data_IF_765883227122
#
_entry.id   IF_765883227122
#
_cell.length_a   1.000
_cell.length_b   1.000
_cell.length_c   1.000
_cell.angle_alpha   90.00
_cell.angle_beta   90.00
_cell.angle_gamma   90.00
#
_symmetry.space_group_name_H-M   'P 1'
#
loop_
_entity.id
_entity.type
_entity.pdbx_description
1 polymer ?
#
# COMPACT_ATOMS: atom_id res chain seq x y z
N UNK A 1 25.10 3.16 -43.05
CA UNK A 1 25.40 3.46 -41.53
C UNK A 1 24.62 2.24 -40.76
N UNK A 2 25.43 1.11 -40.75
CA UNK A 2 24.84 -0.30 -40.59
C UNK A 2 24.36 -0.69 -38.52
N UNK A 3 23.32 -0.85 -38.72
CA UNK A 3 22.76 -1.20 -37.63
C UNK A 3 23.89 -2.60 -36.66
N UNK A 4 23.97 -2.98 -35.86
CA UNK A 4 24.68 -4.14 -35.12
C UNK A 4 23.59 -4.41 -34.58
N UNK A 5 22.84 -5.82 -35.14
CA UNK A 5 21.83 -7.17 -34.31
C UNK A 5 22.90 -7.20 -32.63
N UNK A 6 22.46 -7.32 -31.60
CA UNK A 6 22.99 -7.41 -30.36
C UNK A 6 21.98 -8.79 -30.05
N UNK A 7 22.61 -9.73 -29.83
CA UNK A 7 22.03 -11.03 -29.59
C UNK A 7 21.69 -11.04 -28.05
N UNK A 8 20.36 -11.59 -28.41
CA UNK A 8 19.89 -12.50 -26.75
C UNK A 8 20.53 -13.32 -26.31
N UNK A 9 20.97 -13.25 -25.03
CA UNK A 9 21.34 -14.47 -24.53
C UNK A 9 20.45 -15.50 -24.21
N UNK A 10 20.27 -16.75 -24.33
CA UNK A 10 19.95 -18.09 -23.55
C UNK A 10 19.53 -18.19 -22.54
N UNK A 11 18.19 -18.70 -22.20
CA UNK A 11 17.58 -19.02 -21.29
C UNK A 11 17.40 -20.67 -21.04
N UNK A 12 18.67 -21.08 -20.20
CA UNK A 12 18.79 -22.04 -19.96
C UNK A 12 17.57 -22.19 -18.52
N UNK A 13 16.67 -22.97 -19.00
CA UNK A 13 15.73 -23.93 -18.27
C UNK A 13 16.39 -25.09 -17.64
N UNK A 14 15.87 -24.51 -16.21
CA UNK A 14 16.85 -25.36 -15.16
C UNK A 14 15.24 -26.04 -14.14
N UNK A 15 14.84 -27.01 -14.88
CA UNK A 15 14.03 -28.14 -14.02
C UNK A 15 14.68 -28.49 -12.84
N UNK A 16 13.73 -28.03 -11.58
CA UNK A 16 14.40 -28.37 -10.33
C UNK A 16 12.61 -29.45 -9.69
N UNK A 17 12.70 -30.68 -9.90
CA UNK A 17 11.82 -31.23 -9.33
C UNK A 17 12.07 -31.25 -7.77
N UNK A 18 11.03 -31.40 -7.04
CA UNK A 18 10.94 -31.38 -5.31
C UNK A 18 9.75 -32.09 -5.17
N UNK A 19 10.38 -33.25 -4.91
CA UNK A 19 9.13 -34.39 -4.24
C UNK A 19 8.39 -34.26 -2.91
N UNK A 20 7.25 -34.18 -2.84
CA UNK A 20 6.29 -34.88 -1.78
C UNK A 20 6.81 -35.35 -0.35
N UNK A 21 6.13 -34.69 0.55
CA UNK A 21 5.83 -35.80 1.85
C UNK A 21 4.85 -35.36 2.48
N UNK A 22 3.60 -36.47 2.01
CA UNK A 22 2.04 -36.33 3.08
C UNK A 22 2.81 -36.97 4.13
N UNK A 23 1.95 -36.91 5.47
CA UNK A 23 1.07 -37.05 6.81
C UNK A 23 0.95 -35.68 7.80
N UNK A 24 -0.19 -35.56 8.49
CA UNK A 24 -1.16 -36.82 9.00
C UNK A 24 -1.74 -35.96 9.81
N UNK A 25 -3.43 -36.71 9.73
CA UNK A 25 -4.28 -36.13 10.63
C UNK A 25 -4.27 -35.87 11.96
N UNK A 26 -4.81 -34.98 12.60
CA UNK A 26 -5.34 -34.27 13.53
C UNK A 26 -6.29 -33.98 13.67
N UNK A 27 -7.55 -34.74 14.01
CA UNK A 27 -8.62 -34.49 14.66
C UNK A 27 -9.05 -33.66 15.98
N UNK A 28 -9.02 -32.89 16.44
CA UNK A 28 -9.89 -32.72 17.61
C UNK A 28 -10.47 -31.83 17.81
N UNK A 29 -12.08 -32.14 17.87
CA UNK A 29 -13.16 -31.12 18.32
C UNK A 29 -13.26 -30.93 20.17
N UNK A 30 -13.38 -29.56 20.10
CA UNK A 30 -14.15 -29.10 21.69
C UNK A 30 -13.94 -27.70 20.75
N UNK A 31 -15.26 -27.25 20.95
CA UNK A 31 -16.22 -27.35 22.48
C UNK A 31 -16.47 -25.95 22.71
N UNK A 32 -17.34 -24.94 22.35
CA UNK A 32 -17.51 -23.56 21.63
C UNK A 32 -17.50 -22.84 22.95
N UNK A 33 -17.71 -21.54 23.00
CA UNK A 33 -17.86 -20.85 24.01
C UNK A 33 -18.14 -19.21 22.79
N UNK A 34 -19.78 -19.17 22.56
CA UNK A 34 -20.32 -17.89 22.20
C UNK A 34 -19.84 -16.74 23.01
N UNK A 35 -18.91 -15.74 22.48
CA UNK A 35 -19.31 -14.70 23.52
C UNK A 35 -19.24 -13.63 22.04
N UNK A 36 -20.41 -13.47 21.58
CA UNK A 36 -20.54 -11.61 20.79
C UNK A 36 -20.76 -11.07 21.57
N UNK A 37 -20.15 -9.57 21.79
CA UNK A 37 -19.86 -8.69 22.37
C UNK A 37 -18.68 -7.94 21.31
N UNK A 38 -18.87 -6.83 20.99
CA UNK A 38 -18.64 -6.07 19.71
C UNK A 38 -17.08 -5.85 20.07
N UNK A 39 -15.85 -6.00 19.84
CA UNK A 39 -14.73 -5.15 19.39
C UNK A 39 -14.89 -4.22 17.96
N UNK A 40 -14.86 -2.77 18.41
CA UNK A 40 -14.95 -1.92 17.80
C UNK A 40 -13.60 -2.21 17.50
N UNK A 41 -12.84 -1.95 16.62
CA UNK A 41 -11.24 -2.29 16.04
C UNK A 41 -10.51 -1.47 17.23
N UNK A 42 -9.73 -2.40 18.06
CA UNK A 42 -8.43 -2.38 18.78
C UNK A 42 -7.40 -2.14 17.36
N UNK A 43 -7.04 -0.57 17.23
CA UNK A 43 -6.08 -0.89 16.64
C UNK A 43 -4.63 -1.23 17.12
N UNK A 44 -4.16 -2.21 16.35
CA UNK A 44 -3.29 -3.14 16.66
C UNK A 44 -1.66 -2.23 17.14
N UNK A 45 -1.62 -1.80 18.22
CA UNK A 45 -0.44 -1.02 18.53
C UNK A 45 0.16 -1.86 19.17
N UNK A 46 1.69 -1.94 18.58
CA UNK A 46 2.35 -3.30 18.95
C UNK A 46 2.82 -4.62 18.13
N UNK A 47 1.55 -4.32 17.72
CA UNK A 47 1.65 -6.00 16.64
C UNK A 47 2.66 -5.76 15.23
N UNK A 48 3.84 -6.52 15.17
CA UNK A 48 4.41 -6.56 14.02
C UNK A 48 3.95 -6.72 13.05
N UNK A 49 3.96 -6.11 11.36
CA UNK A 49 3.42 -6.05 10.49
C UNK A 49 3.50 -7.51 9.58
N UNK A 50 2.72 -7.76 9.19
CA UNK A 50 2.82 -9.02 8.16
C UNK A 50 3.84 -8.33 6.89
N UNK A 51 4.63 -9.29 5.97
CA UNK A 51 5.46 -9.26 5.09
C UNK A 51 4.37 -9.92 3.77
N UNK A 52 4.37 -8.83 2.91
CA UNK A 52 3.35 -8.80 1.26
C UNK A 52 4.44 -9.40 0.69
N UNK A 53 3.88 -10.01 -0.55
CA UNK A 53 4.42 -10.54 -1.91
C UNK A 53 5.01 -9.14 -2.39
N UNK A 54 4.74 -7.97 -2.14
CA UNK A 54 4.74 -6.47 -2.62
C UNK A 54 4.45 -5.89 -2.71
N UNK A 55 4.44 -4.16 -2.64
CA UNK A 55 3.41 -3.12 -1.78
C UNK A 55 2.53 -2.97 -2.86
N UNK A 56 1.05 -2.70 -2.97
CA UNK A 56 0.32 -2.24 -3.38
C UNK A 56 -0.37 -1.32 -2.90
N UNK A 57 -0.77 -0.06 -3.89
CA UNK A 57 -1.17 1.41 -3.80
C UNK A 57 -2.89 1.28 -3.77
N UNK A 58 -3.28 0.25 -4.87
CA UNK A 58 -4.49 0.40 -5.21
C UNK A 58 -5.26 -1.17 -4.63
N UNK A 59 -4.61 -1.86 -3.90
CA UNK A 59 -5.21 -2.52 -2.35
C UNK A 59 -6.27 -2.16 -1.83
N UNK A 60 -7.61 -2.35 -1.68
CA UNK A 60 -8.97 -2.06 -1.23
C UNK A 60 -8.56 -1.17 0.60
N UNK A 61 -7.55 -2.07 1.10
CA UNK A 61 -7.28 -1.48 2.38
C UNK A 61 -6.46 0.20 2.14
N UNK A 62 -6.00 -0.04 1.20
CA UNK A 62 -4.73 1.37 1.12
C UNK A 62 -6.14 2.23 0.78
N UNK A 63 -6.20 2.34 -0.64
CA UNK A 63 -7.51 2.61 -0.92
C UNK A 63 -8.67 3.64 -0.04
N UNK A 64 -9.36 2.77 1.13
CA UNK A 64 -9.55 3.12 2.17
C UNK A 64 -8.77 3.78 2.88
N UNK A 65 -8.07 3.80 3.79
CA UNK A 65 -6.83 4.31 4.35
C UNK A 65 -6.58 6.31 3.36
N UNK A 66 -6.63 5.60 2.40
CA UNK A 66 -6.13 7.06 1.44
C UNK A 66 -7.65 7.56 1.48
N UNK A 67 -9.07 7.55 1.54
CA UNK A 67 -9.96 8.00 2.04
C UNK A 67 -10.83 8.16 0.82
N UNK A 68 -10.13 6.87 -0.60
CA UNK A 68 -11.28 6.66 -1.65
C UNK A 68 -12.30 5.37 -1.28
N UNK A 69 -13.53 5.54 -1.51
CA UNK A 69 -14.76 4.26 -1.66
C UNK A 69 -13.88 3.03 -2.63
N UNK A 70 -13.42 1.88 -1.92
CA UNK A 70 -12.77 0.82 -2.97
C UNK A 70 -13.64 0.75 -4.38
N UNK A 71 -15.19 0.63 -3.69
CA UNK A 71 -15.95 0.56 -5.07
C UNK A 71 -16.25 1.01 -6.12
N UNK A 72 -15.57 2.34 -5.78
CA UNK A 72 -15.62 3.53 -6.96
C UNK A 72 -14.37 3.11 -7.86
N UNK A 73 -13.07 2.32 -7.24
CA UNK A 73 -12.20 2.00 -8.47
C UNK A 73 -12.86 1.16 -9.41
N UNK A 74 -12.93 1.28 -10.66
CA UNK A 74 -13.66 0.37 -11.81
C UNK A 74 -11.79 -0.29 -12.20
N UNK A 75 -11.08 -0.21 -11.63
CA UNK A 75 -9.67 -1.01 -12.63
C UNK A 75 -9.71 -2.63 -12.36
N UNK A 76 -8.43 -2.83 -12.60
CA UNK A 76 -8.33 -4.50 -12.18
C UNK A 76 -8.00 -4.82 -10.74
N UNK A 77 -8.90 -6.10 -10.44
CA UNK A 77 -8.68 -6.18 -9.03
C UNK A 77 -7.42 -6.48 -8.00
N UNK A 78 -7.07 -5.67 -7.36
CA UNK A 78 -6.00 -5.74 -6.01
C UNK A 78 -6.54 -6.61 -5.33
N UNK A 79 -5.78 -7.47 -4.52
CA UNK A 79 -5.91 -8.49 -3.52
C UNK A 79 -6.06 -7.25 -2.33
N UNK A 80 -6.48 -8.31 -1.59
CA UNK A 80 -6.48 -7.63 0.10
C UNK A 80 -5.05 -7.68 0.67
N UNK A 81 -4.85 -6.88 1.21
CA UNK A 81 -3.69 -6.07 2.13
C UNK A 81 -3.71 -6.55 3.99
N UNK A 82 -2.74 -6.76 5.10
CA UNK A 82 -3.23 -6.71 5.99
C UNK A 82 -2.92 -5.02 6.48
N UNK A 83 -4.12 -4.57 7.66
CA UNK A 83 -3.36 -3.09 8.20
C UNK A 83 -2.50 -3.15 8.15
N UNK A 84 -1.85 -1.25 8.29
CA UNK A 84 -0.82 -1.12 8.69
C UNK A 84 -0.28 -1.34 10.21
N UNK A 85 0.88 -1.42 10.24
CA UNK A 85 1.36 -1.80 11.55
C UNK A 85 2.59 -1.42 11.86
N UNK A 86 3.38 -2.05 12.69
CA UNK A 86 4.78 -2.03 13.26
C UNK A 86 5.45 -2.53 12.47
N UNK A 87 7.01 -2.36 11.86
CA UNK A 87 8.16 -2.85 11.25
C UNK A 87 8.34 -4.36 11.73
N UNK A 88 8.38 -5.57 11.41
CA UNK A 88 8.60 -6.62 11.65
C UNK A 88 9.99 -6.77 12.70
N UNK A 89 10.72 -7.57 13.44
CA UNK A 89 12.15 -7.56 14.06
C UNK A 89 12.42 -8.18 12.84
N UNK A 90 14.08 -8.36 12.32
CA UNK A 90 14.69 -8.22 11.21
C UNK A 90 14.09 -8.00 9.89
N UNK A 91 13.39 -7.43 9.69
CA UNK A 91 12.87 -6.64 8.88
C UNK A 91 13.94 -5.34 7.56
N UNK A 92 14.29 -5.80 6.63
CA UNK A 92 15.44 -5.04 6.34
C UNK A 92 15.08 -4.09 5.45
N UNK A 93 14.74 -2.94 5.24
CA UNK A 93 13.86 -2.27 3.75
C UNK A 93 15.05 -1.56 3.50
N UNK A 94 15.13 -2.13 2.08
CA UNK A 94 16.38 -1.27 0.71
C UNK A 94 15.28 -0.29 0.13
N UNK A 95 14.59 0.03 -0.14
CA UNK A 95 13.35 0.98 -0.70
C UNK A 95 12.29 1.29 0.13
N UNK A 96 11.45 2.42 -0.49
CA UNK A 96 10.20 2.60 -0.03
C UNK A 96 9.65 2.82 -0.94
N UNK A 97 7.70 2.29 -0.97
CA UNK A 97 6.45 2.80 -1.32
C UNK A 97 6.13 3.52 -0.91
N UNK A 98 5.80 5.12 -1.38
CA UNK A 98 4.79 5.78 -0.65
C UNK A 98 3.52 6.50 -1.77
N UNK A 99 2.57 5.82 -1.02
CA UNK A 99 1.07 5.69 -1.40
C UNK A 99 0.39 6.88 -1.29
N UNK A 100 -0.01 8.50 -1.90
CA UNK A 100 -0.47 9.73 -1.43
C UNK A 100 -1.77 10.04 -2.45
N UNK A 101 -2.65 10.26 -2.02
CA UNK A 101 -3.38 11.46 -2.47
C UNK A 101 -2.73 12.83 -3.21
N UNK A 102 -3.89 13.58 -3.89
CA UNK A 102 -3.59 14.94 -4.00
C UNK A 102 -3.86 15.39 -5.35
N UNK A 103 -3.22 14.01 -6.04
CA UNK A 103 -3.54 14.58 -7.37
C UNK A 103 -4.58 14.02 -8.13
N UNK A 104 -5.03 15.26 -9.34
CA UNK A 104 -6.00 14.98 -10.42
C UNK A 104 -5.33 14.30 -11.98
N UNK A 105 -6.06 13.66 -12.45
CA UNK A 105 -6.20 13.25 -13.62
C UNK A 105 -7.26 13.92 -14.94
N UNK A 106 -7.11 14.32 -15.89
CA UNK A 106 -8.18 14.70 -16.69
C UNK A 106 -7.93 14.00 -18.22
N UNK A 107 -9.20 13.25 -18.59
CA UNK A 107 -9.07 12.65 -19.94
C UNK A 107 -10.56 12.32 -20.32
N UNK A 108 -10.92 11.88 -21.22
CA UNK A 108 -12.15 11.93 -22.06
C UNK A 108 -13.51 11.93 -21.44
N UNK A 109 -13.49 10.95 -20.13
CA UNK A 109 -14.48 10.87 -19.51
C UNK A 109 -14.60 12.02 -18.43
N UNK A 110 -13.40 12.68 -18.12
CA UNK A 110 -13.87 14.17 -17.13
C UNK A 110 -12.20 13.99 -16.22
N UNK A 111 -12.53 14.59 -15.40
CA UNK A 111 -11.30 14.94 -14.25
C UNK A 111 -11.60 13.47 -13.06
N UNK A 112 -10.75 13.14 -12.58
CA UNK A 112 -10.79 12.16 -11.86
C UNK A 112 -9.37 12.36 -10.31
N UNK A 113 -10.19 12.20 -9.16
CA UNK A 113 -9.00 11.52 -8.57
C UNK A 113 -8.10 10.43 -8.85
N UNK A 114 -6.96 10.91 -8.01
CA UNK A 114 -5.95 10.23 -8.63
C UNK A 114 -5.04 9.76 -7.08
N UNK A 115 -4.24 8.15 -7.00
CA UNK A 115 -3.50 7.89 -6.28
C UNK A 115 -2.18 8.58 -6.95
N UNK A 116 -1.07 8.66 -6.13
CA UNK A 116 0.57 8.54 -6.84
C UNK A 116 1.05 7.89 -5.83
N UNK A 117 1.97 6.70 -6.71
CA UNK A 117 2.39 5.91 -6.01
C UNK A 117 4.28 6.32 -6.77
N UNK A 118 4.73 6.85 -5.58
CA UNK A 118 5.93 6.63 -5.77
C UNK A 118 7.20 5.89 -5.30
N UNK A 119 8.04 5.02 -6.22
CA UNK A 119 9.24 4.37 -5.31
C UNK A 119 10.40 5.70 -5.12
N UNK A 120 11.10 5.12 -3.82
CA UNK A 120 11.91 5.81 -3.07
C UNK A 120 12.69 5.24 -2.85
N UNK A 121 13.95 5.71 -3.60
CA UNK A 121 15.51 4.61 -3.18
C UNK A 121 16.56 5.54 -2.97
N UNK A 122 17.66 4.88 -2.09
CA UNK A 122 18.50 5.90 -1.37
C UNK A 122 19.19 5.35 -0.32
N UNK A 123 19.60 5.78 0.63
CA UNK A 123 19.32 5.45 2.29
C UNK A 123 18.40 5.18 3.00
N UNK A 124 17.57 4.70 3.38
CA UNK A 124 16.78 3.92 3.07
C UNK A 124 16.76 4.29 5.43
N UNK A 125 17.75 4.26 6.08
CA UNK A 125 17.77 3.73 7.40
C UNK A 125 17.59 4.84 8.02
N UNK A 126 17.49 5.79 8.08
CA UNK A 126 16.83 7.53 8.75
C UNK A 126 15.65 7.57 8.67
N UNK A 127 14.89 7.11 7.52
CA UNK A 127 13.48 6.55 7.90
C UNK A 127 12.65 5.34 8.62
N UNK A 128 13.29 4.42 8.28
CA UNK A 128 13.61 3.21 9.16
C UNK A 128 13.35 3.26 10.95
N UNK A 129 14.26 4.12 10.71
CA UNK A 129 14.47 4.60 12.31
C UNK A 129 13.67 5.48 12.85
N UNK A 130 13.40 6.37 11.97
CA UNK A 130 12.13 7.55 12.51
C UNK A 130 10.56 7.09 12.33
N UNK A 131 10.37 6.13 11.53
CA UNK A 131 8.95 4.92 11.66
C UNK A 131 8.95 3.94 12.57
N UNK A 132 10.15 3.46 12.84
CA UNK A 132 10.29 2.23 13.75
C UNK A 132 10.36 3.09 15.59
N UNK A 133 10.92 4.05 15.37
CA UNK A 133 11.16 4.94 17.00
C UNK A 133 9.64 5.51 17.67
N UNK A 134 8.51 5.58 16.20
CA UNK A 134 7.50 6.41 16.89
C UNK A 134 6.09 5.01 16.34
N UNK A 135 6.05 4.35 16.01
CA UNK A 135 5.60 3.29 16.48
C UNK A 135 5.21 2.32 17.11
N UNK A 136 6.09 2.33 18.53
CA UNK A 136 5.74 2.33 19.92
C UNK A 136 5.00 3.37 20.29
N UNK A 137 5.20 4.51 19.86
CA UNK A 137 4.55 5.72 20.63
C UNK A 137 3.28 6.19 20.51
N UNK A 138 2.66 5.78 19.01
CA UNK A 138 1.14 5.72 18.89
C UNK A 138 0.64 4.94 19.61
N UNK A 139 0.77 4.15 20.89
CA UNK A 139 0.24 2.95 21.91
C UNK A 139 -0.52 4.42 22.24
N UNK A 140 -0.57 5.42 22.89
CA UNK A 140 -1.26 6.14 24.06
C UNK A 140 -2.34 6.74 23.15
N UNK A 141 -2.97 6.65 22.95
CA UNK A 141 -5.11 6.88 22.73
C UNK A 141 -5.10 6.55 21.76
N UNK A 142 -5.82 5.73 22.02
CA UNK A 142 -6.98 5.02 20.15
C UNK A 142 -8.25 5.56 20.08
N UNK A 143 -8.19 6.84 19.00
CA UNK A 143 -8.81 7.64 18.31
C UNK A 143 -8.26 7.21 16.80
N UNK A 144 -8.94 6.53 15.78
CA UNK A 144 -8.32 6.38 14.68
C UNK A 144 -8.48 7.79 14.14
N UNK A 145 -7.23 9.08 13.72
CA UNK A 145 -7.16 9.63 13.13
C UNK A 145 -8.36 9.88 11.88
N UNK A 146 -9.12 11.25 11.85
CA UNK A 146 -9.99 11.37 11.31
C UNK A 146 -9.96 12.78 10.56
N UNK A 147 -9.04 12.36 9.28
CA UNK A 147 -8.38 13.50 8.39
C UNK A 147 -9.72 14.32 7.51
N UNK A 148 -9.05 15.34 7.59
CA UNK A 148 -9.76 16.54 7.37
C UNK A 148 -10.68 15.88 5.73
N UNK A 149 -11.38 16.57 5.21
CA UNK A 149 -11.97 16.06 3.87
C UNK A 149 -11.46 15.91 3.01
N UNK A 150 -11.06 16.83 2.34
CA UNK A 150 -9.74 17.38 1.55
C UNK A 150 -8.67 17.37 1.82
N UNK A 151 -7.90 17.03 2.83
CA UNK A 151 -6.48 17.16 3.56
C UNK A 151 -5.93 15.87 2.46
N UNK A 152 -4.34 16.32 1.96
CA UNK A 152 -3.47 15.12 1.04
C UNK A 152 -3.33 13.95 2.34
N UNK A 153 -3.93 12.90 2.28
CA UNK A 153 -3.17 11.33 2.74
C UNK A 153 -2.18 10.55 2.19
N UNK A 154 -1.49 9.91 3.06
CA UNK A 154 -0.71 9.52 2.57
C UNK A 154 -0.41 7.90 3.35
N UNK A 155 0.09 6.83 3.01
CA UNK A 155 0.41 5.61 3.25
C UNK A 155 1.93 4.95 2.93
N UNK A 156 2.77 4.63 3.44
CA UNK A 156 4.06 3.52 3.53
C UNK A 156 4.13 2.00 3.56
N UNK A 157 4.95 2.11 2.42
CA UNK A 157 5.17 0.46 2.21
C UNK A 157 6.63 0.44 2.94
N UNK A 158 7.39 -0.38 3.36
CA UNK A 158 8.93 -0.56 3.74
C UNK A 158 9.28 -1.48 2.40
N UNK A 159 10.18 -1.83 1.26
CA UNK A 159 10.38 -3.07 0.74
C UNK A 159 11.62 -3.40 0.90
N UNK A 160 12.15 -4.62 1.10
CA UNK A 160 13.39 -5.28 1.13
C UNK A 160 13.90 -5.16 -0.51
N UNK A 161 14.96 -6.39 -0.28
CA UNK A 161 16.01 -6.59 -1.46
C UNK A 161 15.04 -7.07 -2.38
N UNK A 162 14.14 -8.56 -1.66
CA UNK A 162 13.96 -9.05 -3.02
C UNK A 162 12.45 -9.15 -3.20
N UNK A 163 11.90 -7.43 -2.64
CA UNK A 163 10.60 -6.94 -3.54
C UNK A 163 9.27 -7.26 -2.51
N UNK A 164 9.37 -8.02 -1.40
CA UNK A 164 8.10 -8.59 -0.16
C UNK A 164 8.76 -7.06 0.40
N UNK A 165 7.34 -6.49 1.08
CA UNK A 165 6.97 -5.69 1.56
C UNK A 165 6.07 -5.63 2.93
N UNK A 166 6.26 -4.51 3.80
CA UNK A 166 5.39 -4.36 4.66
C UNK A 166 5.35 -2.90 4.87
N UNK A 167 3.23 -3.34 4.96
CA UNK A 167 2.77 -1.63 4.98
C UNK A 167 2.80 -1.21 6.75
N UNK A 168 3.85 -0.12 6.49
CA UNK A 168 3.75 0.08 8.11
C UNK A 168 3.15 1.88 8.30
N UNK A 169 2.86 1.76 9.71
CA UNK A 169 1.92 3.25 10.38
C UNK A 169 2.49 4.05 10.59
N UNK A 170 1.95 5.27 9.63
CA UNK A 170 2.55 6.10 9.45
C UNK A 170 1.97 7.38 10.96
N UNK A 171 2.85 8.32 11.75
CA UNK A 171 2.59 8.88 12.39
C UNK A 171 0.69 9.94 12.25
N UNK A 172 0.05 9.89 12.88
CA UNK A 172 -1.06 10.95 12.72
C UNK A 172 -1.96 10.16 11.66
N UNK A 173 -1.45 8.81 10.87
CA UNK A 173 -2.25 8.03 10.62
C UNK A 173 -2.18 8.04 8.85
N UNK A 174 -1.61 9.28 8.62
CA UNK A 174 -1.40 9.73 7.35
C UNK A 174 -1.95 10.58 6.83
N UNK A 175 -3.08 11.36 7.79
CA UNK A 175 -4.02 12.41 7.83
C UNK A 175 -2.93 13.83 8.06
N UNK A 176 -2.06 13.63 9.03
CA UNK A 176 -1.03 14.98 9.23
C UNK A 176 -0.03 15.26 8.60
N UNK A 177 0.48 16.42 8.69
CA UNK A 177 1.71 16.57 8.58
C UNK A 177 2.88 15.45 9.07
N UNK A 178 3.80 14.91 8.32
CA UNK A 178 4.50 14.04 8.85
C UNK A 178 5.29 14.72 9.94
N UNK A 179 5.97 13.77 10.99
CA UNK A 179 6.85 14.23 11.72
C UNK A 179 7.77 14.58 11.16
N UNK A 180 8.58 15.89 11.13
CA UNK A 180 10.07 16.13 10.45
C UNK A 180 11.16 15.05 10.53
N UNK A 181 11.15 14.14 11.73
CA UNK A 181 12.01 13.19 11.17
C UNK A 181 11.57 11.95 10.47
N UNK A 182 10.40 11.69 9.66
CA UNK A 182 9.87 11.18 9.01
C UNK A 182 9.60 11.57 7.68
N UNK A 183 9.04 13.04 7.57
CA UNK A 183 9.40 13.77 6.59
C UNK A 183 10.66 13.51 6.02
N UNK A 184 11.98 13.83 6.77
CA UNK A 184 13.14 14.42 6.72
C UNK A 184 13.33 13.01 5.85
N UNK A 185 13.45 12.36 6.36
CA UNK A 185 13.73 10.65 5.60
C UNK A 185 13.18 10.50 4.53
N UNK A 186 11.75 10.63 4.18
CA UNK A 186 11.02 10.94 2.96
C UNK A 186 11.85 11.45 1.87
N UNK A 187 12.55 13.01 1.99
CA UNK A 187 12.80 13.71 1.21
C UNK A 187 14.28 13.73 1.03
N UNK A 188 15.05 12.48 1.73
CA UNK A 188 16.30 12.58 1.30
C UNK A 188 16.40 10.88 0.55
N UNK A 189 15.28 10.92 0.17
CA UNK A 189 15.12 9.01 -0.68
C UNK A 189 14.81 10.30 -2.19
N UNK A 190 15.54 9.54 -3.41
CA UNK A 190 15.16 9.75 -4.79
C UNK A 190 14.06 8.98 -5.11
N UNK A 191 12.98 9.28 -5.86
CA UNK A 191 11.82 8.98 -6.53
C UNK A 191 12.36 8.63 -7.72
N UNK A 192 12.62 7.38 -7.67
CA UNK A 192 13.55 6.66 -9.06
C UNK A 192 11.76 5.97 -10.26
N UNK A 193 10.44 5.82 -9.56
CA UNK A 193 9.77 5.88 -10.39
C UNK A 193 8.11 6.27 -9.72
N UNK A 194 7.37 7.21 -10.59
CA UNK A 194 6.30 7.83 -10.24
C UNK A 194 5.47 7.40 -11.15
N UNK A 195 3.70 6.67 -10.39
CA UNK A 195 2.76 6.53 -11.35
C UNK A 195 1.67 6.91 -10.60
N UNK A 196 0.94 7.47 -11.64
CA UNK A 196 -0.86 8.08 -11.74
C UNK A 196 -1.74 6.88 -11.88
N UNK A 197 -2.77 6.48 -10.69
CA UNK A 197 -3.68 5.81 -10.96
C UNK A 197 -5.19 6.60 -10.70
N UNK A 198 -5.91 6.84 -11.79
CA UNK A 198 -7.50 6.81 -11.36
C UNK A 198 -8.41 6.13 -10.40
N UNK A 199 -8.77 6.68 -9.74
CA UNK A 199 -9.29 6.04 -8.87
C UNK A 199 -11.08 6.24 -8.48
N UNK A 200 -10.98 7.30 -8.64
CA UNK A 200 -12.16 8.09 -8.35
C UNK A 200 -12.60 9.22 -9.27
N UNK A 201 -13.80 9.19 -10.54
CA UNK A 201 -14.17 10.33 -11.17
C UNK A 201 -15.28 11.20 -10.28
N UNK A 202 -14.61 12.34 -10.37
CA UNK A 202 -14.58 13.66 -9.86
C UNK A 202 -15.63 14.54 -10.17
N UNK A 203 -15.30 15.03 -11.32
CA UNK A 203 -16.39 15.90 -12.47
C UNK A 203 -16.53 14.94 -13.87
N UNK A 204 -17.57 14.36 -13.93
CA UNK A 204 -17.49 13.91 -15.79
C UNK A 204 -17.44 15.52 -17.11
N UNK A 205 -16.79 14.97 -18.18
CA UNK A 205 -16.57 16.12 -18.72
C UNK A 205 -18.45 16.59 -19.31
N UNK A 206 -18.34 17.21 -19.38
CA UNK A 206 -19.78 18.17 -20.35
C UNK A 206 -20.24 17.95 -21.07
N UNK A 207 -21.62 17.10 -21.45
CA UNK A 207 -21.58 16.35 -23.04
C UNK A 207 -21.39 15.15 -23.55
N UNK A 208 -20.66 14.29 -21.91
CA UNK A 208 -20.47 12.82 -22.44
C UNK A 208 -22.11 12.52 -21.94
N UNK A 209 -22.73 12.41 -23.07
CA UNK A 209 -23.93 11.97 -22.58
C UNK A 209 -24.27 10.29 -23.24
N UNK A 210 -24.79 9.78 -22.11
CA UNK A 210 -25.12 8.03 -21.82
C UNK A 210 -26.10 8.21 -23.17
N UNK A 211 -25.57 7.69 -24.68
CA UNK A 211 -26.80 7.35 -25.12
C UNK A 211 -28.09 7.41 -25.77
N UNK A 212 -28.42 6.83 -26.76
CA UNK A 212 -29.79 7.60 -27.32
C UNK A 212 -30.95 6.62 -26.48
N UNK A 213 -32.14 7.82 -26.39
CA UNK A 213 -33.30 7.29 -25.86
C UNK A 213 -33.70 6.53 -27.28
N UNK A 214 -34.31 5.74 -27.37
CA UNK A 214 -34.98 4.65 -27.89
C UNK A 214 -36.54 5.04 -27.82
N UNK A 215 -37.28 5.87 -29.02
CA UNK A 215 -38.76 5.93 -29.19
C UNK A 215 -38.85 4.86 -30.18
#
# INVERSE_FOLDING_TARGET
MARPHLGLPARTRLVAAVAVVLLGLGACSGGGDASTAGEAGASSVGQPGTVEAGADCLAPQVLADLGFDPAAYTGARHPEVPDAAGLPEGFTAASAVRCSTGETLTDAAGTWAAVTASRLEGDVRPLVEAVSGRSTLSAAGGATPTCAPDGDRSELWLVDALGVAVRVVLPGGGCEPLPTPVADGLAALDAVDVEHYPVALVAPTPGASTGPTTD
#
